data_IF_080417102600
#
_entry.id   IF_080417102600
#
_cell.length_a   1.000
_cell.length_b   1.000
_cell.length_c   1.000
_cell.angle_alpha   90.00
_cell.angle_beta   90.00
_cell.angle_gamma   90.00
#
_symmetry.space_group_name_H-M   'P 1'
#
loop_
_entity.id
_entity.type
_entity.pdbx_description
1 polymer ?
#
# COMPACT_ATOMS: atom_id res chain seq x y z
N UNK A 1 2.00 -21.07 4.03
CA UNK A 1 1.36 -20.14 3.61
C UNK A 1 2.21 -19.01 3.31
N UNK A 2 2.79 -18.40 2.83
CA UNK A 2 3.30 -16.95 2.72
C UNK A 2 2.59 -15.99 3.70
N UNK A 3 3.14 -14.97 4.65
CA UNK A 3 2.30 -13.72 4.93
C UNK A 3 2.91 -12.79 4.86
N UNK A 4 2.32 -11.95 3.76
CA UNK A 4 2.82 -10.05 3.76
C UNK A 4 2.39 -9.15 4.55
N UNK A 5 2.82 -8.47 5.18
CA UNK A 5 2.71 -7.22 5.44
C UNK A 5 2.23 -6.20 5.00
N UNK A 6 1.77 -5.57 4.70
CA UNK A 6 1.53 -4.44 4.09
C UNK A 6 0.96 -2.85 4.78
N UNK A 7 1.64 -1.84 4.74
CA UNK A 7 1.16 -0.58 4.90
C UNK A 7 1.10 0.25 4.16
N UNK A 8 0.01 1.08 4.13
CA UNK A 8 -1.05 1.86 2.99
C UNK A 8 -1.05 3.21 4.15
N UNK A 9 -0.37 3.99 3.25
CA UNK A 9 -0.84 5.68 4.30
C UNK A 9 -0.75 6.73 3.00
N UNK A 10 -1.72 7.62 3.17
CA UNK A 10 -2.07 8.56 1.93
C UNK A 10 -1.21 9.37 2.92
N UNK A 11 -0.57 10.81 2.22
CA UNK A 11 0.76 11.52 2.56
C UNK A 11 0.53 12.72 2.41
N UNK A 12 -1.09 13.34 1.64
CA UNK A 12 -1.10 14.51 1.38
C UNK A 12 -2.70 15.16 2.39
N UNK A 13 -2.73 14.37 3.27
CA UNK A 13 -3.84 14.68 4.02
C UNK A 13 -3.27 14.77 5.31
N UNK A 14 -4.02 15.89 5.92
CA UNK A 14 -4.09 15.85 7.41
C UNK A 14 -2.54 16.54 8.05
N UNK A 15 -2.67 15.99 9.06
CA UNK A 15 -1.06 16.84 9.61
C UNK A 15 0.27 16.07 8.45
N UNK A 16 0.11 15.16 7.69
CA UNK A 16 0.99 14.69 6.93
C UNK A 16 1.13 15.55 5.87
N UNK A 17 0.36 16.50 5.37
CA UNK A 17 0.87 16.97 3.95
C UNK A 17 1.75 18.70 4.86
N UNK A 18 1.71 18.85 5.88
CA UNK A 18 1.91 20.03 6.50
C UNK A 18 4.00 19.30 6.85
N UNK A 19 3.81 18.21 7.45
CA UNK A 19 4.99 17.95 7.78
C UNK A 19 5.20 16.86 7.91
N UNK A 20 5.38 15.76 6.13
CA UNK A 20 5.08 14.62 5.71
C UNK A 20 6.60 13.84 6.63
N UNK A 21 7.71 13.97 7.00
CA UNK A 21 8.70 12.82 6.76
C UNK A 21 9.23 13.07 8.49
N UNK A 22 7.99 13.88 9.35
CA UNK A 22 8.02 14.41 11.05
C UNK A 22 7.10 13.17 11.14
N UNK A 23 5.78 13.38 10.53
CA UNK A 23 4.81 12.81 10.92
C UNK A 23 4.84 11.05 10.43
N UNK A 24 5.35 11.29 9.15
CA UNK A 24 5.21 9.13 8.44
C UNK A 24 6.49 8.64 10.05
N UNK A 25 7.27 9.83 10.11
CA UNK A 25 8.57 9.01 10.61
C UNK A 25 7.68 8.72 12.77
N UNK A 26 7.00 9.40 12.68
CA UNK A 26 6.29 9.62 13.93
C UNK A 26 5.38 8.35 14.15
N UNK A 27 4.81 8.13 12.91
CA UNK A 27 3.49 6.77 12.70
C UNK A 27 4.36 6.02 12.88
N UNK A 28 5.09 5.86 12.13
CA UNK A 28 6.37 4.33 11.62
C UNK A 28 6.96 3.61 13.28
N UNK A 29 7.05 4.66 14.22
CA UNK A 29 7.66 4.13 15.37
C UNK A 29 6.81 4.19 16.30
N UNK A 30 5.49 3.95 16.36
CA UNK A 30 4.16 4.00 17.01
C UNK A 30 3.97 2.53 16.73
N UNK A 31 3.15 2.46 15.66
CA UNK A 31 2.60 1.28 15.16
C UNK A 31 3.89 0.42 15.18
N UNK A 32 5.05 0.50 14.39
CA UNK A 32 6.13 -0.78 14.76
C UNK A 32 6.63 -1.24 16.65
N UNK A 33 6.62 0.27 17.26
CA UNK A 33 6.97 -0.45 18.49
C UNK A 33 5.66 -1.05 19.36
N UNK A 34 4.23 -1.29 18.82
CA UNK A 34 3.14 -2.22 19.23
C UNK A 34 3.40 -3.06 18.69
N UNK A 35 3.83 -3.66 17.72
CA UNK A 35 3.59 -4.58 17.06
C UNK A 35 3.88 -5.92 17.65
N UNK A 36 4.75 -6.01 19.16
CA UNK A 36 4.73 -7.55 19.64
C UNK A 36 3.52 -7.64 20.22
N UNK A 37 2.30 -7.05 20.10
CA UNK A 37 0.89 -7.04 20.41
C UNK A 37 -0.11 -7.66 19.77
N UNK A 38 0.41 -8.02 18.60
CA UNK A 38 -0.33 -8.81 17.52
C UNK A 38 0.26 -10.38 17.32
N UNK A 39 -0.66 -10.61 16.69
CA UNK A 39 -0.71 -12.33 16.89
C UNK A 39 0.17 -12.48 14.77
N UNK A 40 -0.48 -11.09 14.06
CA UNK A 40 0.32 -11.26 12.52
C UNK A 40 -0.10 -12.35 11.20
N UNK A 41 -1.64 -12.89 12.36
CA UNK A 41 -2.06 -13.62 10.92
C UNK A 41 -3.13 -13.14 9.91
N UNK A 42 -3.60 -13.68 8.50
CA UNK A 42 -3.98 -13.25 7.99
C UNK A 42 -5.23 -12.95 8.32
N UNK A 43 -5.59 -11.79 7.82
CA UNK A 43 -6.97 -10.98 8.25
C UNK A 43 -6.23 -9.79 9.60
N UNK A 44 -5.48 -10.13 10.27
CA UNK A 44 -4.94 -8.72 10.93
C UNK A 44 -5.06 -7.75 10.45
N UNK A 45 -5.28 -6.37 11.19
CA UNK A 45 -4.75 -5.35 10.63
C UNK A 45 -5.42 -4.15 12.07
N UNK A 46 -5.08 -2.87 11.67
CA UNK A 46 -5.51 -1.57 12.27
C UNK A 46 -5.31 0.04 11.34
N UNK A 47 -6.56 0.60 11.43
CA UNK A 47 -5.86 2.14 10.94
C UNK A 47 -4.95 2.67 11.66
N UNK A 48 -4.66 3.41 10.74
CA UNK A 48 -3.20 4.19 11.15
C UNK A 48 -3.72 5.85 11.33
N UNK A 49 -3.14 6.64 12.53
CA UNK A 49 -3.77 7.99 12.78
C UNK A 49 -2.71 8.93 12.47
N UNK A 50 -2.66 10.19 12.11
CA UNK A 50 -1.76 11.01 12.62
C UNK A 50 -1.92 11.73 13.36
N UNK A 51 -1.07 12.84 13.96
CA UNK A 51 -0.86 13.29 15.39
C UNK A 51 -1.99 14.16 15.91
N UNK A 52 -3.38 13.94 14.97
CA UNK A 52 -4.53 14.69 15.51
C UNK A 52 -5.64 13.73 15.11
N UNK A 53 -5.46 12.62 15.18
CA UNK A 53 -6.42 11.02 15.27
C UNK A 53 -7.26 11.16 14.12
N UNK A 54 -6.99 12.00 12.77
CA UNK A 54 -7.40 11.05 12.10
C UNK A 54 -6.99 10.41 11.26
N UNK A 55 -8.06 9.20 10.57
CA UNK A 55 -7.24 8.31 9.78
C UNK A 55 -6.51 8.44 8.49
N UNK A 56 -5.28 8.19 8.60
CA UNK A 56 -4.61 8.28 6.84
C UNK A 56 -4.18 7.43 6.68
N UNK A 57 -4.30 6.26 6.89
CA UNK A 57 -3.98 4.74 6.38
C UNK A 57 -4.39 3.59 7.05
N UNK A 58 -4.23 2.42 6.82
CA UNK A 58 -4.27 1.32 7.89
C UNK A 58 -2.82 0.23 7.04
N UNK A 59 -2.38 -0.37 8.16
CA UNK A 59 -2.16 -2.15 8.13
C UNK A 59 -2.68 -2.87 7.97
N UNK A 60 -1.91 -3.81 7.26
CA UNK A 60 -2.57 -5.38 7.16
C UNK A 60 -1.78 -7.13 6.98
N UNK A 61 -2.21 -7.72 7.19
CA UNK A 61 -1.84 -9.21 7.16
C UNK A 61 -2.68 -9.51 6.29
N UNK A 62 -1.81 -9.87 5.16
CA UNK A 62 -2.38 -10.91 3.59
C UNK A 62 -1.38 -12.00 4.03
N UNK A 63 -2.55 -13.02 3.62
CA UNK A 63 -2.24 -14.71 3.19
C UNK A 63 -1.55 -14.37 1.79
N UNK A 64 -0.78 -14.84 1.38
CA UNK A 64 -0.05 -15.50 0.27
C UNK A 64 -0.32 -16.15 -0.56
N UNK A 65 -1.24 -16.62 -0.79
CA UNK A 65 -1.37 -17.97 -2.10
C UNK A 65 0.03 -17.81 -2.71
N UNK A 66 1.10 -18.83 -2.49
CA UNK A 66 2.16 -18.92 -3.17
C UNK A 66 1.89 -19.11 -4.92
N UNK A 67 1.75 -17.92 -5.30
CA UNK A 67 1.62 -17.84 -6.54
C UNK A 67 1.61 -16.31 -7.13
N UNK A 68 3.20 -15.40 -6.86
CA UNK A 68 3.19 -14.29 -7.48
C UNK A 68 3.79 -14.87 -8.63
N UNK A 69 3.03 -14.83 -9.91
CA UNK A 69 2.85 -14.89 -11.15
C UNK A 69 2.77 -13.61 -11.65
N UNK A 70 3.75 -13.29 -11.21
CA UNK A 70 3.82 -11.30 -11.95
C UNK A 70 4.27 -11.51 -13.83
N UNK A 71 2.88 -11.33 -14.26
CA UNK A 71 3.16 -10.47 -15.64
C UNK A 71 2.42 -11.86 -16.61
N UNK A 72 1.33 -11.21 -17.11
CA UNK A 72 1.08 -11.21 -18.92
C UNK A 72 -0.57 -10.61 -19.05
N UNK A 73 -1.02 -10.52 -19.47
CA UNK A 73 -0.44 -9.07 -20.40
C UNK A 73 -2.26 -9.08 -21.55
N UNK A 74 -1.90 -7.79 -22.24
CA UNK A 74 -3.00 -6.90 -23.38
C UNK A 74 -2.34 -5.73 -23.55
N UNK A 75 -1.81 -5.30 -24.20
CA UNK A 75 -1.31 -4.63 -25.10
C UNK A 75 -2.28 -4.52 -26.20
N UNK A 76 -3.05 -3.68 -26.88
CA UNK A 76 -3.39 -3.44 -28.52
C UNK A 76 -3.42 -2.04 -28.92
N UNK A 77 -2.15 -1.91 -29.36
CA UNK A 77 -1.60 -1.19 -30.37
C UNK A 77 -2.19 -1.47 -31.77
N UNK A 78 -3.38 -1.40 -32.20
CA UNK A 78 -4.14 -1.42 -33.51
C UNK A 78 -2.91 -0.04 -34.54
N UNK A 79 -2.51 -1.13 -35.32
CA UNK A 79 -1.72 -1.32 -36.23
C UNK A 79 -1.84 0.04 -37.42
N UNK A 80 -0.76 0.86 -37.88
CA UNK A 80 -0.40 1.15 -39.24
C UNK A 80 -1.04 0.61 -40.15
N UNK A 81 -1.88 0.83 -41.00
CA UNK A 81 -1.79 0.14 -42.22
C UNK A 81 -2.24 0.54 -43.83
N UNK A 82 -1.10 0.70 -44.15
CA UNK A 82 -0.67 1.16 -45.82
C UNK A 82 -1.68 1.59 -46.75
N UNK A 83 -1.06 2.54 -47.16
CA UNK A 83 -1.11 3.52 -48.53
C UNK A 83 -1.66 2.38 -49.97
N UNK A 84 -3.03 3.24 -50.27
CA UNK A 84 -3.49 2.57 -52.06
C UNK A 84 -3.76 4.32 -52.01
N UNK A 85 -3.01 4.56 -53.83
CA UNK A 85 -3.56 5.95 -54.51
C UNK A 85 -4.23 5.31 -55.32
N UNK A 86 -5.10 6.22 -55.85
CA UNK A 86 -5.56 7.08 -57.18
C UNK A 86 -5.88 8.47 -56.94
#
# INVERSE_FOLDING_TARGET
>A
MAVRFVLEVTLDEGRLAEDTPAELGRILRYWGGNLHHYPLEPGDGSPVYDSEYREVGRWRITGAATGETAESGAGAADGEGGATGD
#
